data_IF_621219328061
#
_entry.id   IF_621219328061
#
_cell.length_a   1.000
_cell.length_b   1.000
_cell.length_c   1.000
_cell.angle_alpha   90.00
_cell.angle_beta   90.00
_cell.angle_gamma   90.00
#
_symmetry.space_group_name_H-M   'P 1'
#
loop_
_entity.id
_entity.type
_entity.pdbx_description
1 polymer ?
#
# COMPACT_ATOMS: atom_id res chain seq x y z
N UNK A 1 -5.30 -9.47 21.00
CA UNK A 1 -6.24 -7.55 21.15
C UNK A 1 -4.77 -7.32 22.31
N UNK A 2 -3.44 -6.07 21.57
CA UNK A 2 -2.53 -5.69 22.16
C UNK A 2 -2.96 -4.45 22.62
N UNK A 3 -2.56 -3.72 24.01
CA UNK A 3 -2.84 -2.82 24.53
C UNK A 3 -2.72 -1.91 23.48
N UNK A 4 -1.68 -1.51 23.14
CA UNK A 4 -1.43 -0.62 21.51
C UNK A 4 -2.57 -0.61 20.62
N UNK A 5 -3.83 -1.36 20.41
CA UNK A 5 -4.71 -1.69 19.56
C UNK A 5 -5.41 -0.90 19.78
N UNK A 6 -5.87 -0.60 21.18
CA UNK A 6 -6.65 0.70 22.33
C UNK A 6 -6.54 2.48 21.88
N UNK A 7 -4.87 2.55 22.03
CA UNK A 7 -4.80 3.71 21.65
C UNK A 7 -4.64 3.82 20.06
N UNK A 8 -5.07 4.76 19.24
CA UNK A 8 -4.99 5.40 18.14
C UNK A 8 -3.57 5.68 17.71
N UNK A 9 -3.66 5.29 16.89
CA UNK A 9 -1.77 5.86 15.66
C UNK A 9 -1.67 7.54 16.52
N UNK A 10 -0.68 7.71 17.13
CA UNK A 10 0.45 9.39 16.85
C UNK A 10 -0.23 9.79 15.64
N UNK A 11 -0.73 10.56 15.61
CA UNK A 11 -1.45 11.47 14.16
C UNK A 11 -1.71 12.75 14.24
N UNK A 12 -1.87 13.50 13.16
CA UNK A 12 -2.35 14.44 12.58
C UNK A 12 -3.40 14.42 11.85
N UNK A 13 -4.57 15.20 13.21
CA UNK A 13 -5.62 15.34 12.13
C UNK A 13 -6.96 14.66 13.27
N UNK A 14 -8.30 15.08 12.86
CA UNK A 14 -9.32 14.36 14.04
C UNK A 14 -9.90 12.96 13.61
N UNK A 15 -9.16 12.39 12.96
CA UNK A 15 -10.00 11.19 12.82
C UNK A 15 -8.53 9.83 12.58
N UNK A 16 -8.34 8.96 12.91
CA UNK A 16 -7.40 7.84 12.35
C UNK A 16 -7.86 7.11 11.61
N UNK A 17 -9.31 6.81 11.24
CA UNK A 17 -9.67 6.23 9.88
C UNK A 17 -9.27 7.09 8.75
N UNK A 18 -10.11 8.51 9.09
CA UNK A 18 -9.95 9.07 7.60
C UNK A 18 -8.58 9.98 7.52
N UNK A 19 -7.00 9.77 8.58
CA UNK A 19 -6.14 10.45 8.03
C UNK A 19 -5.04 9.83 8.66
N UNK A 20 -4.97 9.03 9.14
CA UNK A 20 -3.55 8.00 9.60
C UNK A 20 -3.91 5.98 8.77
N UNK A 21 -5.31 6.18 8.57
CA UNK A 21 -5.34 5.29 7.64
C UNK A 21 -5.45 5.49 6.14
N UNK A 22 -5.89 6.56 5.54
CA UNK A 22 -5.63 7.27 4.33
C UNK A 22 -4.12 7.52 4.14
N UNK A 23 -3.08 8.02 4.99
CA UNK A 23 -1.89 8.22 4.80
C UNK A 23 -1.01 6.84 4.66
N UNK A 24 -1.65 5.71 5.36
CA UNK A 24 -1.06 4.32 5.27
C UNK A 24 -1.06 4.15 3.53
N UNK A 25 -2.64 4.01 3.41
CA UNK A 25 -3.02 3.64 1.66
C UNK A 25 -2.41 4.36 1.33
N UNK A 26 -1.78 6.16 1.10
CA UNK A 26 -1.09 6.70 -0.05
C UNK A 26 0.20 5.92 0.04
N UNK A 27 0.64 5.66 1.30
CA UNK A 27 2.20 5.15 1.34
C UNK A 27 2.61 4.03 1.32
N UNK A 28 1.51 3.00 1.26
CA UNK A 28 2.06 1.66 0.26
C UNK A 28 1.87 2.15 -1.02
N UNK A 29 1.22 2.54 -1.40
CA UNK A 29 1.04 2.83 -2.88
C UNK A 29 2.38 3.41 -3.28
N UNK A 30 2.98 4.10 -3.34
CA UNK A 30 4.27 5.07 -3.02
C UNK A 30 5.45 3.91 -3.04
N UNK A 31 5.60 2.74 -1.88
CA UNK A 31 6.37 2.04 -1.84
C UNK A 31 6.31 0.60 -2.65
N UNK A 32 4.99 0.40 -3.42
CA UNK A 32 4.68 -0.23 -4.32
C UNK A 32 5.33 0.20 -5.70
N UNK A 33 5.18 1.62 -6.31
CA UNK A 33 5.75 1.92 -7.21
C UNK A 33 7.21 2.73 -7.43
N UNK A 34 7.96 2.69 -5.86
CA UNK A 34 9.36 1.91 -5.90
C UNK A 34 9.84 3.90 -6.56
N UNK A 35 9.59 4.23 -7.13
CA UNK A 35 9.89 5.79 -7.31
C UNK A 35 9.07 6.96 -7.14
N UNK A 36 9.71 8.45 -7.00
CA UNK A 36 8.57 9.26 -6.77
C UNK A 36 7.42 9.17 -7.80
N UNK A 37 5.76 9.67 -7.61
CA UNK A 37 4.98 9.63 -8.80
C UNK A 37 5.27 10.70 -8.93
N UNK A 38 4.64 11.04 -10.32
CA UNK A 38 4.39 12.83 -10.81
C UNK A 38 2.83 12.73 -11.38
N UNK A 39 2.09 11.79 -11.12
CA UNK A 39 0.64 11.35 -11.14
C UNK A 39 -0.20 10.75 -10.14
N UNK A 40 -1.15 11.21 -9.59
CA UNK A 40 -2.02 10.86 -8.25
C UNK A 40 -2.98 10.47 -8.71
N UNK A 41 -4.03 9.09 -9.56
CA UNK A 41 -5.51 8.92 -9.74
C UNK A 41 -5.62 8.42 -8.55
N UNK A 42 -6.98 9.56 -7.71
CA UNK A 42 -7.69 9.20 -6.35
C UNK A 42 -9.06 8.48 -6.94
N UNK A 43 -9.73 7.86 -6.39
CA UNK A 43 -10.37 7.73 -6.47
C UNK A 43 -11.33 7.13 -5.05
N UNK A 44 -12.39 7.56 -4.01
CA UNK A 44 -12.62 7.51 -3.03
C UNK A 44 -14.52 7.35 -3.01
N UNK A 45 -14.60 5.73 -2.31
CA UNK A 45 -15.68 5.20 -1.90
C UNK A 45 -16.26 5.90 -0.77
N UNK A 46 -17.85 5.48 -0.46
CA UNK A 46 -18.48 5.55 0.92
C UNK A 46 -18.27 6.97 1.51
N UNK A 47 -18.23 6.89 2.92
CA UNK A 47 -17.52 7.97 4.10
C UNK A 47 -16.21 8.61 3.72
N UNK A 48 -15.24 8.08 3.09
CA UNK A 48 -14.42 8.81 2.54
C UNK A 48 -14.90 9.83 1.36
N UNK A 49 -15.44 9.48 0.26
CA UNK A 49 -16.37 9.95 -0.71
C UNK A 49 -17.23 11.24 -0.01
N UNK A 50 -17.96 11.23 1.00
CA UNK A 50 -18.51 11.43 1.73
C UNK A 50 -18.16 12.87 2.22
N UNK A 51 -16.50 12.75 3.17
CA UNK A 51 -16.47 13.55 3.95
C UNK A 51 -14.79 13.73 3.80
N UNK A 52 -14.30 13.56 2.81
CA UNK A 52 -12.73 14.03 3.05
C UNK A 52 -11.89 15.22 2.83
N UNK A 53 -12.85 15.79 2.56
CA UNK A 53 -12.34 17.67 3.02
C UNK A 53 -12.82 17.97 3.98
N UNK A 54 -13.79 17.73 4.95
CA UNK A 54 -13.75 17.86 6.17
C UNK A 54 -13.08 17.13 7.03
N UNK A 55 -12.75 16.16 6.98
CA UNK A 55 -11.91 14.91 7.75
C UNK A 55 -10.18 15.01 7.15
N UNK A 56 -9.58 15.60 6.26
CA UNK A 56 -8.73 15.66 5.50
C UNK A 56 -8.28 14.54 4.57
N UNK A 57 -8.99 13.57 4.25
CA UNK A 57 -8.71 12.40 4.23
C UNK A 57 -7.85 12.56 2.23
N UNK A 58 -8.01 13.87 1.70
CA UNK A 58 -7.52 14.28 0.44
C UNK A 58 -5.89 14.97 0.91
N UNK A 59 -5.83 15.19 1.72
CA UNK A 59 -4.58 15.52 2.47
C UNK A 59 -3.87 14.90 2.88
N UNK A 60 -4.19 13.49 3.86
CA UNK A 60 -3.55 12.48 4.15
C UNK A 60 -3.41 11.78 3.55
N UNK A 61 -3.80 11.23 2.42
CA UNK A 61 -3.75 10.13 1.02
C UNK A 61 -2.45 10.81 0.34
N UNK A 62 -2.49 12.28 0.40
CA UNK A 62 -1.47 13.07 -0.65
C UNK A 62 -0.39 13.00 -0.07
N UNK A 63 -0.55 12.98 1.15
CA UNK A 63 0.71 13.12 2.06
C UNK A 63 1.53 11.80 2.30
N UNK A 64 0.79 10.87 2.15
CA UNK A 64 0.98 9.46 2.39
C UNK A 64 1.60 9.14 0.76
N UNK A 65 1.42 9.38 -0.47
CA UNK A 65 1.62 9.35 -1.74
C UNK A 65 2.77 9.80 -2.20
N UNK A 66 3.45 11.05 -0.91
CA UNK A 66 4.67 12.03 -0.84
C UNK A 66 5.51 11.05 0.33
N UNK A 67 5.12 10.02 0.96
CA UNK A 67 6.10 9.41 1.56
C UNK A 67 5.84 9.81 2.76
N UNK A 68 5.28 10.71 3.23
CA UNK A 68 5.20 11.34 4.73
C UNK A 68 4.61 10.54 5.42
N UNK A 69 5.25 10.42 7.15
CA UNK A 69 4.59 9.52 8.27
C UNK A 69 2.92 9.81 8.83
N UNK A 70 2.25 9.42 9.53
CA UNK A 70 0.69 9.99 10.20
C UNK A 70 0.60 10.81 10.82
N UNK A 71 1.90 11.06 11.68
CA UNK A 71 2.12 12.18 12.60
C UNK A 71 3.26 12.90 12.23
N UNK A 72 3.26 13.10 10.35
CA UNK A 72 4.17 14.43 10.16
C UNK A 72 3.20 15.82 9.71
N UNK A 73 3.23 16.99 10.73
CA UNK A 73 3.21 18.07 10.87
C UNK A 73 2.75 18.62 9.01
N UNK A 74 3.42 18.26 8.06
CA UNK A 74 3.40 18.63 6.78
C UNK A 74 2.00 18.43 6.36
N UNK A 75 1.27 16.87 6.84
CA UNK A 75 -0.12 16.61 6.51
C UNK A 75 -1.03 18.08 5.65
N UNK A 76 -1.15 18.70 6.99
CA UNK A 76 -1.74 19.85 6.37
C UNK A 76 -1.73 20.04 5.24
N UNK A 77 -0.55 20.76 4.83
CA UNK A 77 -0.05 21.26 3.77
C UNK A 77 0.61 20.46 1.98
N UNK A 78 -0.31 19.18 2.89
CA UNK A 78 0.19 18.45 1.47
C UNK A 78 -0.34 18.48 0.26
N UNK A 79 -1.67 18.98 0.02
CA UNK A 79 -2.06 19.46 -1.53
C UNK A 79 -0.81 20.39 -2.18
N UNK A 80 -0.58 21.52 -1.59
CA UNK A 80 0.21 22.48 -1.90
C UNK A 80 1.57 21.78 -2.25
N UNK A 81 2.01 21.02 -1.09
CA UNK A 81 3.47 20.93 -1.26
C UNK A 81 3.88 19.76 -2.33
N UNK A 82 2.69 18.91 -2.55
CA UNK A 82 2.46 18.53 -4.17
C UNK A 82 2.58 19.17 -5.62
N UNK A 83 1.99 20.02 -5.54
CA UNK A 83 1.77 21.27 -6.52
C UNK A 83 3.21 21.43 -6.83
N UNK A 84 3.94 22.01 -5.42
CA UNK A 84 5.19 22.42 -6.06
C UNK A 84 6.17 21.85 -5.97
N UNK A 85 5.89 20.27 -5.70
CA UNK A 85 6.93 18.96 -6.32
C UNK A 85 6.57 18.65 -7.55
N UNK A 86 5.61 18.73 -8.82
CA UNK A 86 5.06 18.86 -9.84
C UNK A 86 4.20 17.54 -9.64
N UNK A 87 3.74 16.87 -8.68
CA UNK A 87 2.86 15.63 -8.40
C UNK A 87 1.45 16.56 -9.17
N UNK A 88 0.96 16.00 -10.47
CA UNK A 88 -0.71 15.87 -10.25
C UNK A 88 -1.43 15.06 -9.85
N UNK A 89 -2.15 15.96 -8.69
CA UNK A 89 -3.51 15.14 -8.45
C UNK A 89 -4.70 14.98 -8.58
N UNK A 90 -5.48 14.44 -9.13
CA UNK A 90 -6.70 13.94 -9.25
C UNK A 90 -7.34 13.15 -8.44
N UNK A 91 -8.67 13.50 -7.81
CA UNK A 91 -9.50 13.17 -7.30
C UNK A 91 -11.15 13.22 -7.83
N UNK A 92 -11.27 11.53 -7.54
CA UNK A 92 -13.02 11.07 -8.14
C UNK A 92 -13.43 10.48 -7.13
N UNK A 93 -15.14 10.85 -6.86
CA UNK A 93 -15.50 9.84 -6.30
C UNK A 93 -17.05 8.98 -6.50
N UNK A 94 -17.46 8.01 -6.18
CA UNK A 94 -17.99 7.33 -6.48
C UNK A 94 -18.50 5.90 -5.23
N UNK A 95 -19.13 4.80 -6.11
CA UNK A 95 -19.19 3.88 -5.59
C UNK A 95 -18.86 2.22 -6.03
N UNK A 96 -18.26 1.53 -4.58
CA UNK A 96 -17.62 0.10 -4.93
C UNK A 96 -18.23 -0.70 -4.55
N UNK A 97 -18.77 -1.82 -5.06
CA UNK A 97 -19.81 -2.75 -4.66
C UNK A 97 -19.02 -3.37 -3.47
N UNK A 98 -19.81 -4.25 -2.32
CA UNK A 98 -18.95 -4.70 -1.53
C UNK A 98 -18.19 -4.14 -0.35
N UNK A 99 -17.44 -3.09 -1.06
CA UNK A 99 -16.36 -2.31 -0.28
C UNK A 99 -16.54 -1.86 1.14
N UNK A 100 -15.68 -1.32 2.07
CA UNK A 100 -15.54 -0.67 3.02
C UNK A 100 -16.18 0.89 3.01
N UNK A 101 -16.88 1.36 3.77
CA UNK A 101 -17.32 2.76 3.66
C UNK A 101 -15.80 3.62 3.62
N UNK A 102 -14.90 3.45 4.41
CA UNK A 102 -13.67 4.39 3.77
C UNK A 102 -12.41 3.61 3.20
N UNK A 103 -12.97 3.70 1.56
CA UNK A 103 -12.16 2.95 1.18
C UNK A 103 -11.27 4.10 0.04
N UNK A 104 -10.43 3.49 -0.30
CA UNK A 104 -9.86 4.34 -1.42
C UNK A 104 -9.10 3.13 -2.68
N UNK A 105 -9.45 3.95 -3.96
CA UNK A 105 -8.46 3.27 -4.79
C UNK A 105 -7.40 4.38 -5.29
N UNK A 106 -6.22 3.82 -5.01
CA UNK A 106 -5.24 4.84 -5.54
C UNK A 106 -4.38 4.24 -6.85
N UNK A 107 -4.17 4.76 -8.27
CA UNK A 107 -3.41 4.97 -8.56
C UNK A 107 -2.16 6.17 -8.95
N UNK A 108 -1.17 5.56 -8.77
CA UNK A 108 0.07 6.16 -9.02
C UNK A 108 1.23 5.81 -10.39
N UNK A 109 1.31 6.80 -11.27
CA UNK A 109 2.04 6.87 -11.97
C UNK A 109 3.90 7.90 -11.71
N UNK A 110 4.68 7.16 -12.17
CA UNK A 110 6.20 7.80 -12.09
C UNK A 110 6.65 8.12 -13.58
N UNK A 111 7.28 9.41 -13.26
CA UNK A 111 8.25 9.54 -14.72
C UNK A 111 8.75 8.80 -15.89
N UNK A 112 8.78 7.66 -15.84
CA UNK A 112 9.23 6.38 -16.78
C UNK A 112 8.03 6.54 -17.31
N UNK A 113 6.30 6.32 -17.27
CA UNK A 113 5.15 6.06 -17.33
C UNK A 113 4.88 4.45 -16.45
N UNK A 114 6.14 4.20 -15.46
CA UNK A 114 5.24 2.86 -14.69
C UNK A 114 4.12 3.26 -13.87
N UNK A 115 2.92 2.63 -13.82
CA UNK A 115 1.65 2.57 -13.21
C UNK A 115 1.66 1.38 -12.22
N UNK A 116 1.00 1.91 -10.79
CA UNK A 116 0.67 0.89 -9.77
C UNK A 116 -0.42 1.30 -9.13
N UNK A 117 -1.43 0.16 -9.03
CA UNK A 117 -2.80 0.95 -8.32
C UNK A 117 -3.21 0.19 -7.54
N UNK A 118 -3.50 0.45 -6.19
CA UNK A 118 -3.65 -0.23 -4.63
C UNK A 118 -5.32 0.36 -4.24
N UNK A 119 -6.32 -0.98 -4.13
CA UNK A 119 -7.57 -0.68 -3.47
C UNK A 119 -7.45 -1.02 -1.91
N UNK A 120 -7.53 -0.23 -1.07
CA UNK A 120 -7.43 -0.06 0.57
C UNK A 120 -8.45 0.76 1.42
N UNK A 121 -8.67 0.02 2.17
CA UNK A 121 -9.64 0.25 3.28
C UNK A 121 -9.39 0.52 4.42
N UNK A 122 -9.76 1.61 4.88
CA UNK A 122 -9.58 2.16 6.61
C UNK A 122 -10.46 1.53 7.62
N UNK A 123 -9.87 0.64 8.18
CA UNK A 123 -10.60 -0.36 8.87
C UNK A 123 -11.06 0.14 10.69
N UNK A 124 -10.39 0.91 10.94
CA UNK A 124 -10.50 1.92 12.26
C UNK A 124 -9.42 1.85 13.32
N UNK A 125 -9.47 2.46 13.93
CA UNK A 125 -7.89 2.59 14.82
C UNK A 125 -7.00 2.62 14.08
N UNK A 126 -6.89 3.21 13.26
CA UNK A 126 -5.59 3.60 11.99
C UNK A 126 -4.84 2.49 11.14
N UNK A 127 -5.78 1.43 11.48
CA UNK A 127 -5.63 0.02 10.51
C UNK A 127 -6.56 0.21 9.45
N UNK A 128 -5.55 -0.50 8.05
CA UNK A 128 -6.06 -0.92 7.08
C UNK A 128 -6.21 -2.56 6.78
N UNK A 129 -6.99 -2.32 5.69
CA UNK A 129 -6.47 -3.50 4.75
C UNK A 129 -6.68 -3.03 3.47
N UNK A 130 -5.93 -3.57 2.38
CA UNK A 130 -5.18 -4.16 1.39
C UNK A 130 -6.15 -4.74 0.76
N UNK A 131 -6.74 -4.46 -0.12
CA UNK A 131 -8.17 -5.57 -0.74
C UNK A 131 -7.59 -5.87 -2.30
N UNK A 132 -6.51 -5.12 -3.09
CA UNK A 132 -6.54 -5.25 -4.47
C UNK A 132 -5.05 -4.46 -4.91
N UNK A 133 -3.89 -5.33 -5.30
CA UNK A 133 -2.69 -4.63 -6.26
C UNK A 133 -3.09 -5.09 -7.88
N UNK A 134 -3.07 -3.71 -8.40
CA UNK A 134 -3.13 -3.94 -10.01
C UNK A 134 -4.13 -5.13 -10.50
N UNK A 135 -5.37 -4.47 -9.72
CA UNK A 135 -6.55 -5.46 -10.06
C UNK A 135 -6.50 -6.88 -10.07
N UNK A 136 -5.29 -7.10 -8.89
CA UNK A 136 -5.19 -8.34 -8.35
C UNK A 136 -6.02 -8.68 -7.14
N UNK A 137 -6.78 -9.47 -6.48
CA UNK A 137 -7.27 -9.76 -5.13
C UNK A 137 -6.03 -9.90 -4.22
N UNK A 138 -5.61 -9.00 -2.98
CA UNK A 138 -4.83 -9.71 -1.78
C UNK A 138 -5.88 -9.36 -0.67
N UNK A 139 -4.95 -9.47 0.39
CA UNK A 139 -5.84 -9.21 1.61
C UNK A 139 -4.21 -9.27 2.82
N UNK A 140 -3.90 -7.49 3.00
CA UNK A 140 -3.15 -7.09 3.33
C UNK A 140 -3.43 -6.38 4.81
N UNK A 141 -3.46 -6.79 6.16
CA UNK A 141 -3.74 -5.92 7.07
C UNK A 141 -2.69 -4.67 7.73
N UNK A 142 -1.24 -4.89 7.64
CA UNK A 142 -0.02 -4.11 8.02
C UNK A 142 0.36 -5.13 9.30
N UNK A 143 -0.06 -5.74 9.58
CA UNK A 143 0.22 -6.53 10.92
C UNK A 143 1.41 -7.16 10.91
N UNK A 144 2.12 -7.78 9.71
CA UNK A 144 3.24 -8.71 10.14
C UNK A 144 4.00 -7.74 9.11
N UNK A 145 5.20 -8.07 9.28
CA UNK A 145 6.45 -7.92 7.90
C UNK A 145 5.46 -8.63 6.58
N UNK A 146 5.49 -8.18 5.73
CA UNK A 146 5.06 -8.91 4.47
C UNK A 146 5.46 -7.76 2.89
N UNK A 147 5.84 -9.23 2.67
CA UNK A 147 6.33 -8.93 0.95
C UNK A 147 5.09 -9.03 0.21
N UNK A 148 5.42 -8.13 -0.97
CA UNK A 148 4.49 -7.91 -2.05
C UNK A 148 5.39 -7.76 -3.35
N UNK A 149 5.26 -8.69 -4.00
CA UNK A 149 5.70 -9.45 -5.20
C UNK A 149 5.41 -9.85 -6.38
N UNK A 150 5.44 -8.51 -7.41
CA UNK A 150 5.10 -8.60 -8.87
C UNK A 150 6.05 -9.18 -9.33
N UNK A 151 5.02 -10.04 -10.63
CA UNK A 151 6.17 -11.33 -11.51
C UNK A 151 5.25 -11.60 -11.95
N UNK A 152 5.84 -11.96 -13.44
CA UNK A 152 5.50 -13.22 -14.36
C UNK A 152 4.81 -14.40 -13.86
N UNK A 153 4.34 -15.03 -13.51
CA UNK A 153 3.19 -16.12 -13.41
C UNK A 153 4.08 -17.34 -14.37
N UNK A 154 5.47 -17.71 -13.89
CA UNK A 154 6.37 -19.05 -14.40
C UNK A 154 6.46 -19.81 -13.59
N UNK A 155 6.84 -21.14 -14.25
CA UNK A 155 7.19 -22.17 -13.68
C UNK A 155 8.93 -21.61 -12.89
N UNK A 156 8.43 -22.24 -11.36
CA UNK A 156 10.33 -21.81 -10.53
C UNK A 156 9.76 -20.13 -9.91
N UNK A 157 9.15 -19.56 -10.24
CA UNK A 157 8.77 -18.25 -9.80
C UNK A 157 8.62 -18.02 -8.24
N UNK A 158 7.91 -19.14 -7.80
CA UNK A 158 7.69 -19.32 -6.72
C UNK A 158 8.69 -19.78 -5.89
N UNK A 159 9.13 -20.81 -6.15
CA UNK A 159 10.42 -21.98 -5.60
C UNK A 159 11.71 -20.85 -5.46
N UNK A 160 11.77 -19.92 -6.41
CA UNK A 160 13.03 -18.73 -6.60
C UNK A 160 12.62 -18.00 -5.34
N UNK A 161 11.65 -17.49 -4.71
CA UNK A 161 11.36 -16.51 -3.82
C UNK A 161 11.70 -17.22 -2.45
N UNK A 162 10.82 -18.48 -2.22
CA UNK A 162 10.52 -19.23 -1.06
C UNK A 162 11.96 -20.15 -1.01
N UNK A 163 13.04 -20.42 -1.54
CA UNK A 163 14.20 -20.64 -1.59
C UNK A 163 15.22 -19.22 -1.09
N UNK A 164 15.29 -18.25 -1.34
CA UNK A 164 16.07 -17.20 -0.78
C UNK A 164 15.23 -17.11 0.63
N UNK A 165 14.14 -16.78 0.72
CA UNK A 165 12.95 -16.83 2.17
C UNK A 165 14.04 -18.04 2.83
N UNK A 166 13.85 -19.20 2.66
CA UNK A 166 14.94 -20.19 3.36
C UNK A 166 16.08 -20.15 3.74
N UNK A 167 16.63 -19.75 2.96
CA UNK A 167 18.21 -19.47 3.35
C UNK A 167 18.67 -18.50 4.48
N UNK A 168 17.75 -16.98 4.16
CA UNK A 168 17.66 -16.08 5.07
C UNK A 168 17.16 -16.68 6.44
N UNK A 169 16.68 -17.82 6.72
CA UNK A 169 15.74 -18.98 8.02
C UNK A 169 14.36 -18.16 8.26
N UNK A 170 13.98 -17.79 7.53
CA UNK A 170 12.61 -16.78 7.30
C UNK A 170 11.64 -18.25 7.54
N UNK A 171 10.64 -17.78 8.89
CA UNK A 171 9.43 -18.12 8.80
C UNK A 171 8.43 -17.82 7.93
N UNK A 172 7.42 -18.62 6.86
CA UNK A 172 6.16 -17.94 6.40
C UNK A 172 5.19 -18.34 7.13
N UNK A 173 4.49 -17.45 7.66
CA UNK A 173 2.75 -17.56 8.50
C UNK A 173 1.84 -17.57 7.94
N UNK A 174 2.26 -16.63 6.35
CA UNK A 174 1.01 -16.41 5.67
C UNK A 174 1.74 -16.06 4.08
N UNK A 175 0.89 -16.93 3.01
CA UNK A 175 1.22 -16.89 1.45
C UNK A 175 -0.33 -16.90 0.67
N UNK A 176 -0.41 -16.12 -0.02
CA UNK A 176 -1.39 -15.55 -0.78
C UNK A 176 -0.81 -15.74 -2.27
N UNK A 177 -1.13 -16.16 -3.48
CA UNK A 177 -0.73 -15.75 -4.56
C UNK A 177 -2.20 -15.41 -5.36
N UNK A 178 -2.68 -14.15 -6.36
CA UNK A 178 -3.27 -14.41 -7.25
C UNK A 178 -2.81 -13.47 -8.33
N UNK A 179 -3.20 -14.27 -9.37
CA UNK A 179 -3.01 -13.94 -11.19
C UNK A 179 -4.46 -13.41 -11.79
N UNK A 180 -3.99 -12.35 -12.59
CA UNK A 180 -5.39 -11.74 -13.90
C UNK A 180 -5.17 -13.35 -14.42
N UNK A 181 -4.07 -13.81 -15.16
CA UNK A 181 -4.53 -14.88 -15.97
C UNK A 181 -3.32 -16.09 -15.89
N UNK A 182 -3.27 -17.17 -16.58
CA UNK A 182 -2.32 -17.80 -16.21
C UNK A 182 -0.84 -17.57 -17.24
N UNK A 183 0.34 -17.53 -17.06
CA UNK A 183 1.00 -17.20 -17.57
C UNK A 183 1.09 -15.33 -17.53
N UNK A 184 0.89 -14.26 -17.12
CA UNK A 184 0.21 -13.27 -17.21
C UNK A 184 1.40 -12.78 -15.98
N UNK A 185 0.99 -11.33 -16.00
CA UNK A 185 1.17 -10.73 -14.16
C UNK A 185 0.54 -11.86 -13.02
N UNK A 186 1.03 -11.76 -11.79
CA UNK A 186 0.97 -12.40 -10.84
C UNK A 186 1.74 -11.49 -9.70
N UNK A 187 0.77 -11.49 -8.40
CA UNK A 187 1.06 -10.84 -7.23
C UNK A 187 1.41 -12.14 -6.08
N UNK A 188 2.29 -12.40 -5.03
CA UNK A 188 2.47 -12.99 -3.79
C UNK A 188 2.90 -11.97 -3.04
N UNK A 189 1.64 -12.12 -2.19
CA UNK A 189 1.85 -11.85 -0.74
C UNK A 189 2.18 -12.47 0.14
N UNK A 190 3.55 -12.30 1.01
CA UNK A 190 3.85 -13.40 2.03
C UNK A 190 4.04 -12.14 3.66
N UNK A 191 3.55 -13.14 4.26
CA UNK A 191 3.81 -12.57 5.96
C UNK A 191 4.83 -13.25 6.39
N UNK A 192 5.53 -12.78 7.35
CA UNK A 192 6.77 -13.33 7.84
C UNK A 192 6.28 -12.97 8.88
N UNK A 193 7.50 -14.19 9.98
CA UNK A 193 7.31 -13.90 11.37
C UNK A 193 8.64 -13.03 11.67
N UNK A 194 8.46 -12.27 12.47
CA UNK A 194 9.32 -11.34 12.74
C UNK A 194 9.96 -10.22 12.15
N UNK A 195 10.93 -9.18 12.07
CA UNK A 195 11.43 -8.12 11.19
C UNK A 195 12.95 -8.79 10.25
N UNK A 196 12.92 -8.20 9.33
CA UNK A 196 13.63 -8.68 8.41
C UNK A 196 14.25 -7.37 8.05
N UNK A 197 16.09 -7.06 7.77
CA UNK A 197 16.51 -6.13 6.65
C UNK A 197 15.80 -5.98 5.50
N UNK A 198 16.14 -5.03 4.85
CA UNK A 198 16.29 -5.01 3.56
C UNK A 198 16.83 -5.77 2.13
N UNK A 199 17.91 -6.38 3.23
CA UNK A 199 18.39 -7.67 1.64
C UNK A 199 17.68 -8.49 1.17
N UNK A 200 16.72 -9.01 2.24
CA UNK A 200 15.98 -9.89 1.91
C UNK A 200 15.21 -9.44 0.62
N UNK A 201 14.67 -8.21 0.85
CA UNK A 201 14.07 -7.51 -0.19
C UNK A 201 14.30 -7.50 -1.63
N UNK A 202 15.76 -6.98 -1.30
CA UNK A 202 16.77 -6.89 -2.40
C UNK A 202 17.45 -7.99 -2.83
N UNK A 203 17.66 -9.23 -2.50
CA UNK A 203 17.79 -10.75 -3.25
C UNK A 203 16.61 -11.18 -3.95
N UNK A 204 15.39 -10.74 -3.47
CA UNK A 204 14.33 -11.04 -4.10
C UNK A 204 13.62 -10.35 -5.46
N UNK A 205 14.14 -9.01 -5.21
CA UNK A 205 13.84 -7.87 -6.71
C UNK A 205 14.92 -8.27 -7.56
N UNK A 206 15.93 -8.93 -7.42
CA UNK A 206 16.77 -9.50 -8.67
C UNK A 206 16.45 -10.83 -9.80
N UNK A 207 15.77 -11.55 -8.68
CA UNK A 207 14.99 -12.57 -9.28
C UNK A 207 14.42 -12.77 -10.48
N UNK A 208 14.52 -13.73 -11.48
CA UNK A 208 14.40 -13.83 -12.80
C UNK A 208 12.75 -13.80 -12.83
N UNK A 209 11.99 -13.48 -13.83
CA UNK A 209 10.56 -13.32 -13.34
C UNK A 209 9.77 -12.30 -12.63
N UNK A 210 10.34 -11.44 -11.49
CA UNK A 210 10.26 -10.59 -10.22
C UNK A 210 10.26 -8.99 -11.51
N UNK A 211 8.73 -8.85 -11.44
CA UNK A 211 8.88 -6.77 -12.13
C UNK A 211 9.50 -6.35 -10.70
N UNK A 212 8.79 -6.61 -9.54
CA UNK A 212 8.90 -5.69 -8.03
C UNK A 212 8.61 -6.22 -6.98
N UNK A 213 9.62 -6.32 -5.66
CA UNK A 213 9.35 -6.85 -4.88
C UNK A 213 9.48 -5.37 -3.86
N UNK A 214 8.61 -5.86 -3.04
CA UNK A 214 8.24 -4.47 -1.62
C UNK A 214 8.34 -4.91 -0.43
N UNK A 215 9.02 -4.28 0.85
CA UNK A 215 8.42 -4.65 1.96
C UNK A 215 7.65 -4.39 2.77
N UNK A 216 6.86 -4.36 3.29
CA UNK A 216 5.89 -2.96 4.11
C UNK A 216 6.02 -3.60 5.56
N UNK A 217 6.66 -3.19 6.42
CA UNK A 217 7.10 -3.26 7.82
C UNK A 217 5.44 -3.61 8.95
N UNK A 218 5.48 -3.75 9.59
CA UNK A 218 4.17 -3.75 10.72
C UNK A 218 3.93 -2.56 11.03
N UNK A 219 3.05 -1.83 10.76
CA UNK A 219 2.07 -0.61 11.04
C UNK A 219 1.20 -0.41 12.67
#
# INVERSE_FOLDING_TARGET
>A
MNVFDILGPVMIGPSSSHTAGAARIGKITLALLGAPAVKADIFLHGSFAKTYKGHGTDKALIAGIMGMATDDSRIRMAPELARKQGLEVTITTGDIDGAHPNTAKVTLTDASGKTVSLLGSSIGGGNILVKEVNGMEVSITGQHTTLIVLHRDAPGTIAAVTEVMADAGVNICNFRLSRQQKGGEAVMTIEIDGSFGPELNERIKILPNIFSSTMLQPI
#
